data_IF_376476443712
#
_entry.id   IF_376476443712
#
_cell.length_a   1.000
_cell.length_b   1.000
_cell.length_c   1.000
_cell.angle_alpha   90.00
_cell.angle_beta   90.00
_cell.angle_gamma   90.00
#
_symmetry.space_group_name_H-M   'P 1'
#
loop_
_entity.id
_entity.type
_entity.pdbx_description
1 polymer ?
#
# COMPACT_ATOMS: atom_id res chain seq x y z
N UNK A 1 -13.15 1.67 32.25
CA UNK A 1 -14.10 0.91 31.36
C UNK A 1 -13.42 -0.40 31.42
N UNK A 2 -13.88 -1.85 31.65
CA UNK A 2 -13.25 -2.92 31.92
C UNK A 2 -13.01 -3.21 30.36
N UNK A 3 -11.77 -4.47 30.39
CA UNK A 3 -11.09 -5.04 29.40
C UNK A 3 -11.89 -5.82 28.66
N UNK A 4 -13.17 -6.40 28.96
CA UNK A 4 -14.16 -6.86 28.37
C UNK A 4 -15.21 -5.79 27.89
N UNK A 5 -15.66 -4.99 28.31
CA UNK A 5 -16.15 -3.84 27.83
C UNK A 5 -15.19 -2.74 26.27
N UNK A 6 -13.98 -3.19 26.61
CA UNK A 6 -13.19 -2.30 25.56
C UNK A 6 -12.90 -3.46 24.72
N UNK A 7 -12.72 -4.94 24.84
CA UNK A 7 -13.06 -6.07 23.87
C UNK A 7 -13.75 -5.99 22.98
N UNK A 8 -15.15 -6.28 23.59
CA UNK A 8 -16.84 -5.57 22.83
C UNK A 8 -16.73 -4.82 21.80
N UNK A 9 -15.98 -3.74 22.56
CA UNK A 9 -16.07 -2.34 21.81
C UNK A 9 -15.40 -2.19 20.28
N UNK A 10 -14.11 -2.86 20.80
CA UNK A 10 -13.28 -3.13 19.43
C UNK A 10 -13.76 -4.65 18.50
N UNK A 11 -14.91 -5.58 18.47
CA UNK A 11 -15.41 -6.15 18.09
C UNK A 11 -16.31 -5.57 17.29
N UNK A 12 -17.08 -4.61 17.80
CA UNK A 12 -18.55 -3.94 17.64
C UNK A 12 -17.94 -3.40 16.21
N UNK A 13 -16.71 -2.27 16.13
CA UNK A 13 -16.02 -1.52 15.45
C UNK A 13 -15.79 -2.12 14.34
N UNK A 14 -14.67 -3.45 14.72
CA UNK A 14 -14.84 -4.60 13.36
C UNK A 14 -16.07 -4.77 12.83
N UNK A 15 -16.90 -5.40 13.31
CA UNK A 15 -18.31 -5.56 12.67
C UNK A 15 -18.40 -4.65 11.39
N UNK A 16 -18.78 -2.96 12.09
CA UNK A 16 -18.70 -2.05 11.31
C UNK A 16 -18.58 -1.67 10.09
N UNK A 17 -16.42 -2.18 10.13
CA UNK A 17 -16.22 -1.93 9.03
C UNK A 17 -15.77 -2.80 8.86
N UNK A 18 -15.80 -4.51 8.54
CA UNK A 18 -16.53 -5.42 7.71
C UNK A 18 -17.72 -5.31 6.46
N UNK A 19 -18.70 -4.48 7.53
CA UNK A 19 -20.04 -4.22 6.36
C UNK A 19 -20.02 -3.38 5.56
N UNK A 20 -18.74 -2.16 6.14
CA UNK A 20 -18.66 -1.18 4.81
C UNK A 20 -17.96 -1.64 3.04
N UNK A 21 -19.00 -1.07 3.01
CA UNK A 21 -19.05 -0.56 0.90
C UNK A 21 -17.70 -0.36 1.00
N UNK A 22 -16.50 -0.66 -0.29
CA UNK A 22 -15.05 -0.03 -0.26
C UNK A 22 -15.46 1.15 -1.38
N UNK A 23 -15.05 1.97 -1.43
CA UNK A 23 -15.01 2.97 -2.36
C UNK A 23 -13.91 3.06 -3.43
N UNK A 24 -14.21 3.07 -4.81
CA UNK A 24 -13.31 2.44 -5.79
C UNK A 24 -12.63 1.21 -5.45
N UNK A 25 -13.91 0.36 -5.78
CA UNK A 25 -12.90 -1.26 -5.86
C UNK A 25 -11.74 -1.47 -6.66
N UNK A 26 -11.73 -0.79 -7.73
CA UNK A 26 -10.67 -0.98 -9.03
C UNK A 26 -9.34 -0.49 -8.38
N UNK A 27 -9.51 0.05 -7.25
CA UNK A 27 -8.07 0.35 -6.82
C UNK A 27 -7.57 -0.80 -6.23
N UNK A 28 -8.57 -1.97 -5.74
CA UNK A 28 -8.04 -3.42 -5.26
C UNK A 28 -7.91 -4.38 -6.58
N UNK A 29 -6.70 -4.83 -7.06
CA UNK A 29 -5.95 -5.48 -8.05
C UNK A 29 -6.12 -6.79 -8.28
N UNK A 30 -6.34 -7.53 -8.69
CA UNK A 30 -7.25 -8.83 -9.05
C UNK A 30 -5.39 -9.73 -9.32
N UNK A 31 -5.11 -11.07 -8.34
CA UNK A 31 -3.84 -11.68 -8.98
C UNK A 31 -3.58 -12.76 -9.62
N UNK A 32 -4.96 -13.07 -10.38
CA UNK A 32 -4.76 -14.00 -11.57
C UNK A 32 -3.98 -13.49 -13.09
N UNK A 33 -4.22 -11.96 -13.12
CA UNK A 33 -2.99 -11.58 -14.46
C UNK A 33 -1.35 -12.12 -14.04
N UNK A 34 -1.02 -12.17 -12.51
CA UNK A 34 0.20 -12.01 -12.14
C UNK A 34 1.29 -14.00 -11.84
N UNK A 35 -0.27 -14.96 -11.76
CA UNK A 35 -0.20 -16.09 -11.21
C UNK A 35 0.98 -17.29 -11.30
N UNK A 36 1.32 -16.77 -12.75
CA UNK A 36 2.38 -17.73 -13.53
C UNK A 36 3.75 -17.15 -13.11
N UNK A 37 3.63 -15.55 -12.63
CA UNK A 37 4.94 -15.11 -12.39
C UNK A 37 5.77 -15.02 -11.19
N UNK A 38 6.87 -16.01 -11.04
CA UNK A 38 7.63 -16.37 -9.58
C UNK A 38 8.87 -15.48 -9.34
N UNK A 39 9.56 -15.16 -9.93
CA UNK A 39 10.40 -14.11 -10.19
C UNK A 39 10.34 -12.67 -10.09
N UNK A 40 10.96 -12.36 -8.90
CA UNK A 40 10.62 -11.00 -7.60
C UNK A 40 10.85 -9.92 -8.93
N UNK A 41 11.90 -9.95 -9.58
CA UNK A 41 12.24 -9.00 -10.46
C UNK A 41 10.99 -8.21 -11.63
N UNK A 42 10.59 -9.99 -12.17
CA UNK A 42 9.86 -9.96 -13.17
C UNK A 42 8.41 -9.45 -12.54
N UNK A 43 7.91 -9.60 -11.46
CA UNK A 43 7.14 -9.45 -10.90
C UNK A 43 6.47 -8.24 -10.35
N UNK A 44 7.88 -7.40 -9.82
CA UNK A 44 7.70 -6.20 -9.97
C UNK A 44 7.59 -5.19 -11.25
N UNK A 45 8.08 -5.37 -12.44
CA UNK A 45 8.16 -4.62 -13.57
C UNK A 45 6.89 -5.14 -14.19
N UNK A 46 6.18 -6.27 -13.88
CA UNK A 46 4.46 -6.37 -14.75
C UNK A 46 3.81 -5.39 -13.63
N UNK A 47 4.15 -5.29 -12.71
CA UNK A 47 2.77 -4.29 -11.58
C UNK A 47 3.35 -2.93 -12.27
N UNK A 48 4.31 -2.33 -12.28
CA UNK A 48 4.30 -1.12 -12.65
C UNK A 48 4.48 -1.12 -13.63
N UNK A 49 4.58 -1.56 -14.80
CA UNK A 49 4.40 -1.26 -16.79
C UNK A 49 3.10 -0.49 -16.87
N UNK A 50 2.05 -0.15 -16.08
CA UNK A 50 0.57 0.41 -16.53
C UNK A 50 0.90 1.71 -16.36
N UNK A 51 2.13 2.17 -15.23
CA UNK A 51 2.59 3.11 -14.91
C UNK A 51 3.07 3.84 -14.88
N UNK A 52 3.95 3.72 -16.40
CA UNK A 52 5.50 4.00 -16.80
C UNK A 52 4.54 5.49 -17.36
N UNK A 53 5.53 6.57 -17.56
CA UNK A 53 5.17 8.13 -16.89
C UNK A 53 4.55 8.81 -15.82
N UNK A 54 4.23 7.78 -15.30
CA UNK A 54 4.17 8.49 -13.70
C UNK A 54 5.06 8.11 -12.50
N UNK A 55 5.31 8.85 -11.57
CA UNK A 55 6.04 8.69 -10.66
C UNK A 55 5.47 7.71 -9.30
N UNK A 56 6.05 6.43 -9.05
CA UNK A 56 5.56 5.52 -8.52
C UNK A 56 5.71 6.07 -6.56
N UNK A 57 4.95 6.10 -5.67
CA UNK A 57 5.47 5.95 -4.11
C UNK A 57 4.51 4.37 -3.48
N UNK A 58 5.71 3.80 -3.30
CA UNK A 58 5.70 2.33 -2.85
C UNK A 58 5.21 2.40 -1.15
N UNK A 59 4.57 1.85 -1.23
CA UNK A 59 4.01 1.24 0.57
C UNK A 59 4.39 -0.71 0.19
N UNK A 60 5.29 -0.47 1.29
CA UNK A 60 5.14 -2.07 1.35
C UNK A 60 4.85 -2.17 2.98
N UNK A 61 3.77 -3.09 3.85
CA UNK A 61 3.04 -3.04 5.11
C UNK A 61 2.67 -4.08 5.10
N UNK A 62 2.06 -4.61 6.33
CA UNK A 62 1.15 -5.50 6.46
C UNK A 62 0.22 -5.36 7.45
N UNK A 63 -1.07 -5.91 7.46
CA UNK A 63 -2.63 -6.02 8.42
C UNK A 63 -1.98 -6.04 10.27
N UNK A 64 -0.79 -6.88 10.08
CA UNK A 64 0.02 -7.52 11.51
C UNK A 64 0.91 -5.93 11.84
N UNK A 65 1.26 -5.09 10.93
CA UNK A 65 1.89 -4.21 11.27
C UNK A 65 1.94 -2.82 12.31
N UNK A 66 1.97 -2.50 13.49
CA UNK A 66 1.38 -1.41 14.04
C UNK A 66 1.84 0.02 13.53
N UNK A 67 2.80 0.51 12.93
CA UNK A 67 3.74 1.16 12.98
C UNK A 67 3.37 1.55 10.87
N UNK A 68 2.91 0.11 10.47
CA UNK A 68 2.45 0.44 9.11
C UNK A 68 0.91 1.61 9.30
N UNK A 69 0.47 1.30 10.18
CA UNK A 69 -0.98 1.40 10.69
C UNK A 69 -1.01 2.68 11.11
N UNK A 70 0.03 2.78 11.71
CA UNK A 70 0.22 4.49 12.53
C UNK A 70 0.65 5.58 11.02
N UNK A 71 1.29 5.11 10.03
CA UNK A 71 1.38 6.16 8.65
C UNK A 71 0.26 6.42 8.09
N UNK A 72 -0.78 5.30 8.08
CA UNK A 72 -1.66 5.47 7.31
C UNK A 72 -2.87 6.05 7.48
N UNK A 73 -3.00 7.28 8.83
CA UNK A 73 -3.60 8.16 9.26
C UNK A 73 -3.33 9.10 8.15
N UNK A 74 -1.79 9.25 7.68
CA UNK A 74 -1.74 10.95 6.86
C UNK A 74 -1.64 10.18 5.12
N UNK A 75 -2.04 8.79 4.99
CA UNK A 75 -2.18 8.75 3.83
C UNK A 75 -3.56 9.40 2.98
N UNK A 76 -4.32 9.88 3.53
CA UNK A 76 -5.27 10.34 2.77
C UNK A 76 -4.77 12.11 2.67
N UNK A 77 -4.17 12.73 3.28
CA UNK A 77 -3.54 13.89 3.30
C UNK A 77 -2.22 13.70 1.90
N UNK A 78 -1.62 13.03 2.04
CA UNK A 78 0.23 12.98 0.97
C UNK A 78 -1.10 12.67 -0.11
N UNK A 79 -2.25 11.59 0.26
CA UNK A 79 -2.81 11.71 -1.82
C UNK A 79 -3.16 12.82 -2.08
N UNK A 80 -3.88 13.82 -1.62
CA UNK A 80 -4.17 15.23 -1.83
C UNK A 80 -3.18 16.05 -2.26
N UNK A 81 -2.16 15.85 -1.65
CA UNK A 81 -0.79 16.60 -2.58
C UNK A 81 -0.94 16.64 -3.80
N UNK A 82 -0.90 14.81 -4.75
CA UNK A 82 -0.70 14.26 -5.54
C UNK A 82 -2.05 14.43 -6.73
N UNK A 83 -3.05 14.60 -6.24
CA UNK A 83 -4.45 14.85 -6.70
C UNK A 83 -4.26 15.63 -7.84
N UNK A 84 -4.51 14.74 -9.53
CA UNK A 84 -4.37 15.46 -10.57
C UNK A 84 -2.81 15.90 -10.96
N UNK A 85 -1.90 14.80 -10.20
CA UNK A 85 -0.47 15.02 -10.66
C UNK A 85 -0.32 13.48 -11.38
N UNK A 86 1.21 13.17 -12.17
CA UNK A 86 1.54 12.49 -12.35
C UNK A 86 2.19 11.15 -11.08
N UNK A 87 1.42 11.14 -10.16
CA UNK A 87 1.96 10.16 -9.32
C UNK A 87 1.09 9.37 -8.83
N UNK A 88 1.21 7.61 -8.94
CA UNK A 88 0.50 6.26 -7.98
C UNK A 88 1.01 6.15 -6.45
N UNK A 89 0.01 5.89 -5.58
CA UNK A 89 0.65 5.04 -4.38
C UNK A 89 -0.25 3.67 -4.96
N UNK A 90 1.10 2.90 -4.78
CA UNK A 90 1.17 1.54 -4.58
C UNK A 90 1.24 0.97 -3.69
N UNK A 91 0.07 0.12 -2.92
CA UNK A 91 0.42 -0.78 -1.98
C UNK A 91 0.70 -2.33 -1.84
N UNK A 92 1.80 -2.56 -1.53
CA UNK A 92 2.43 -4.40 -1.80
C UNK A 92 2.13 -4.66 0.05
N UNK A 93 0.69 -6.05 -0.31
CA UNK A 93 0.66 -5.76 1.66
C UNK A 93 1.18 -7.56 2.11
N UNK A 94 2.09 -7.59 2.81
CA UNK A 94 2.34 -8.68 3.58
C UNK A 94 1.71 -9.82 4.21
N UNK A 95 1.77 -11.16 3.58
CA UNK A 95 0.99 -11.88 4.79
C UNK A 95 -0.19 -11.55 5.38
N UNK A 96 -1.35 -11.39 4.60
CA UNK A 96 -2.62 -10.95 5.18
C UNK A 96 -3.31 -11.89 4.86
N UNK A 97 -4.95 -11.76 5.53
CA UNK A 97 -5.80 -12.35 4.82
C UNK A 97 -6.54 -11.57 4.32
N UNK A 98 -7.18 -11.92 3.01
CA UNK A 98 -8.31 -11.16 2.10
C UNK A 98 -9.26 -10.29 3.12
N UNK A 99 -10.06 -10.83 4.33
CA UNK A 99 -10.85 -10.32 4.96
C UNK A 99 -9.46 -9.00 6.00
N UNK A 100 -8.69 -9.09 6.26
CA UNK A 100 -8.01 -8.30 7.30
C UNK A 100 -7.45 -7.13 6.13
N UNK A 101 -7.21 -7.65 5.05
CA UNK A 101 -6.64 -6.74 4.39
C UNK A 101 -7.35 -5.32 3.75
N UNK A 102 -9.06 -5.82 2.91
CA UNK A 102 -9.56 -5.03 3.06
C UNK A 102 -10.30 -4.27 4.06
N UNK A 103 -10.18 -4.98 5.44
CA UNK A 103 -10.19 -4.07 6.41
C UNK A 103 -10.02 -3.19 7.16
N UNK A 104 -8.65 -3.20 6.59
CA UNK A 104 -7.90 -1.82 7.12
C UNK A 104 -7.95 -0.95 5.76
N UNK A 105 -8.07 -1.12 4.65
CA UNK A 105 -8.47 -0.17 3.26
C UNK A 105 -9.48 0.27 3.47
N UNK A 106 -10.23 -0.40 4.07
CA UNK A 106 -12.08 0.60 4.28
C UNK A 106 -11.47 1.26 5.61
N UNK A 107 -11.32 1.17 6.64
CA UNK A 107 -11.17 1.41 7.66
C UNK A 107 -9.88 2.92 7.91
N UNK A 108 -8.85 3.42 7.11
CA UNK A 108 -8.12 4.23 6.68
C UNK A 108 -8.36 4.81 5.35
N UNK A 109 -9.66 4.07 4.54
CA UNK A 109 -9.84 5.17 3.36
C UNK A 109 -8.72 5.66 1.96
N UNK A 110 -7.93 4.16 2.17
CA UNK A 110 -6.81 4.24 0.76
C UNK A 110 -7.28 3.89 -0.28
N UNK A 111 -8.33 3.89 -0.56
CA UNK A 111 -8.99 3.74 -1.99
C UNK A 111 -8.70 4.94 -2.65
N UNK A 112 -9.08 5.14 -4.02
CA UNK A 112 -9.05 6.41 -4.90
C UNK A 112 -8.52 6.14 -6.49
N UNK A 113 -8.51 7.23 -7.09
CA UNK A 113 -8.14 7.93 -9.01
C UNK A 113 -6.65 7.16 -8.48
N UNK A 114 -5.63 7.36 -7.43
CA UNK A 114 -4.38 7.21 -7.81
C UNK A 114 -3.67 6.05 -6.70
N UNK A 115 -4.67 5.11 -5.88
CA UNK A 115 -4.25 4.65 -5.35
C UNK A 115 -4.35 2.73 -5.87
N UNK A 116 -3.31 2.01 -5.93
CA UNK A 116 -3.31 0.75 -6.15
C UNK A 116 -2.77 -0.44 -5.18
N UNK A 117 -3.97 -1.05 -5.29
CA UNK A 117 -3.70 -2.29 -3.82
C UNK A 117 -3.49 -3.79 -4.34
N UNK A 118 -2.34 -4.06 -3.83
CA UNK A 118 -2.04 -5.82 -3.83
C UNK A 118 -2.15 -6.62 -3.04
N UNK A 119 -2.78 -7.55 -2.89
CA UNK A 119 -2.08 -8.47 -1.58
C UNK A 119 -2.03 -9.80 -2.02
N UNK A 120 -0.56 -10.14 -3.11
CA UNK A 120 -0.08 -10.92 -3.33
C UNK A 120 0.14 -12.24 -2.32
N UNK A 121 -0.29 -13.65 -3.09
CA UNK A 121 0.35 -14.49 -2.53
C UNK A 121 1.94 -14.37 -1.33
N UNK A 122 1.70 -15.57 -0.72
CA UNK A 122 2.89 -15.22 -0.17
C UNK A 122 4.41 -15.22 -0.28
N UNK A 123 4.43 -16.52 -1.21
CA UNK A 123 5.40 -16.35 -1.86
C UNK A 123 6.08 -15.47 -3.27
N UNK A 124 4.89 -14.97 -4.07
CA UNK A 124 5.13 -14.07 -4.61
C UNK A 124 5.50 -12.51 -3.89
N UNK A 125 5.04 -12.44 -2.63
CA UNK A 125 4.90 -11.23 -1.69
C UNK A 125 6.85 -11.18 -1.41
N UNK A 126 7.31 -12.38 -0.87
CA UNK A 126 8.74 -12.71 -0.48
C UNK A 126 9.58 -12.74 -1.80
N UNK A 127 9.37 -13.20 -3.02
CA UNK A 127 9.87 -12.66 -4.27
C UNK A 127 10.16 -11.31 -4.26
N UNK A 128 9.20 -10.68 -4.36
CA UNK A 128 8.99 -9.48 -4.81
C UNK A 128 9.69 -8.34 -3.79
N UNK A 129 9.49 -8.96 -1.86
CA UNK A 129 10.12 -7.65 -0.79
C UNK A 129 11.40 -8.57 -1.21
N UNK A 130 12.44 -9.65 -1.42
CA UNK A 130 13.46 -9.63 -1.74
C UNK A 130 14.71 -8.92 -2.71
N UNK A 131 13.90 -8.38 -4.02
CA UNK A 131 13.77 -7.72 -5.08
C UNK A 131 14.40 -6.38 -4.71
N UNK A 132 13.32 -6.30 -4.09
CA UNK A 132 13.01 -4.83 -3.30
C UNK A 132 14.08 -4.26 -2.24
N UNK A 133 14.86 -5.22 -1.39
CA UNK A 133 15.07 -5.51 -0.53
C UNK A 133 14.31 -4.77 0.95
N UNK A 134 13.36 -4.91 1.07
CA UNK A 134 12.49 -4.89 2.36
C UNK A 134 13.11 -5.49 3.50
N UNK A 135 13.81 -5.06 4.81
CA UNK A 135 14.42 -5.30 5.73
C UNK A 135 13.25 -5.60 6.96
N UNK A 136 12.22 -4.07 6.59
CA UNK A 136 11.13 -3.86 8.08
C UNK A 136 10.13 -2.97 7.35
N UNK A 137 9.24 -3.02 7.88
CA UNK A 137 7.79 -2.30 7.77
C UNK A 137 7.20 -1.24 8.57
N UNK A 138 6.85 0.10 8.10
CA UNK A 138 6.79 -0.52 6.36
C UNK A 138 8.19 0.28 6.30
N UNK A 139 8.37 0.03 4.89
CA UNK A 139 9.01 0.14 3.53
C UNK A 139 8.69 1.48 2.63
N UNK A 140 8.87 2.43 2.26
CA UNK A 140 8.57 3.16 1.38
C UNK A 140 9.70 3.25 0.09
N UNK A 141 9.22 3.24 -0.72
CA UNK A 141 9.94 3.73 -2.33
C UNK A 141 9.55 4.33 -3.08
N UNK A 142 10.85 5.05 -3.55
CA UNK A 142 10.41 5.75 -4.96
C UNK A 142 10.74 5.31 -6.27
N UNK A 143 9.88 5.14 -7.35
CA UNK A 143 9.98 4.81 -8.74
C UNK A 143 9.83 5.82 -9.59
N UNK A 144 10.76 6.18 -10.58
CA UNK A 144 10.99 7.11 -11.73
C UNK A 144 9.91 6.92 -12.43
N UNK A 145 9.27 7.93 -13.40
CA UNK A 145 8.60 7.70 -14.83
C UNK A 145 8.90 6.57 -15.74
N UNK A 146 10.42 6.06 -15.73
CA UNK A 146 10.93 5.10 -16.23
C UNK A 146 10.68 4.04 -15.80
N UNK A 147 10.50 3.70 -14.70
CA UNK A 147 10.42 2.40 -14.06
C UNK A 147 11.53 2.31 -13.12
N UNK A 148 12.33 3.15 -12.56
CA UNK A 148 13.49 2.78 -12.39
C UNK A 148 13.39 3.20 -10.60
N UNK A 149 13.79 2.10 -9.67
CA UNK A 149 14.00 2.70 -8.34
C UNK A 149 14.80 3.46 -7.93
N UNK A 150 14.16 4.67 -7.64
CA UNK A 150 15.29 6.13 -7.13
C UNK A 150 15.73 6.17 -5.51
N UNK A 151 15.06 5.67 -4.67
CA UNK A 151 15.17 5.85 -3.52
C UNK A 151 14.55 4.37 -2.74
N UNK A 152 15.10 4.07 -2.13
CA UNK A 152 15.07 2.40 -1.68
C UNK A 152 14.25 3.05 0.49
N UNK A 153 14.61 4.11 0.33
CA UNK A 153 14.31 4.99 2.15
C UNK A 153 13.13 6.10 2.16
N UNK A 154 12.46 6.16 0.83
CA UNK A 154 11.78 7.42 0.69
C UNK A 154 10.83 8.22 1.84
N UNK A 155 10.79 8.99 1.94
CA UNK A 155 9.99 9.95 2.90
C UNK A 155 8.74 9.36 3.15
N UNK A 156 8.40 9.32 4.57
CA UNK A 156 7.46 8.62 4.72
C UNK A 156 5.29 9.86 4.91
N UNK A 157 4.54 9.07 4.96
CA UNK A 157 3.63 10.00 4.73
C UNK A 157 3.25 11.22 5.07
N UNK A 158 3.93 11.19 6.20
CA UNK A 158 3.85 12.27 7.56
C UNK A 158 4.44 13.38 7.38
N UNK A 159 5.60 13.17 6.43
CA UNK A 159 6.50 14.45 6.04
C UNK A 159 6.42 14.77 4.69
N UNK A 160 5.45 15.45 4.44
CA UNK A 160 4.68 15.89 3.47
C UNK A 160 5.38 16.90 2.43
N UNK A 161 6.11 17.77 3.03
CA UNK A 161 7.18 18.52 2.17
C UNK A 161 8.08 17.83 1.83
N UNK A 162 8.84 16.80 2.62
CA UNK A 162 10.00 16.36 2.04
C UNK A 162 9.59 15.28 0.96
N UNK A 163 8.12 14.44 1.16
CA UNK A 163 8.04 13.69 0.28
C UNK A 163 7.69 14.20 -1.58
N UNK A 164 7.23 15.79 -1.68
CA UNK A 164 6.67 16.94 -2.79
C UNK A 164 8.44 16.80 -2.86
N UNK A 165 9.45 17.30 -1.97
CA UNK A 165 10.81 17.32 -2.78
C UNK A 165 11.02 15.88 -3.48
N UNK A 166 11.31 15.09 -3.11
CA UNK A 166 11.43 13.91 -3.46
C UNK A 166 11.47 13.31 -4.72
N UNK A 167 9.67 13.39 -4.69
CA UNK A 167 8.85 13.10 -5.89
C UNK A 167 9.33 14.11 -7.09
N UNK A 168 9.43 15.42 -6.94
CA UNK A 168 9.73 16.82 -8.00
C UNK A 168 11.06 16.78 -8.32
N UNK A 169 11.71 16.29 -7.57
CA UNK A 169 13.47 16.30 -7.59
C UNK A 169 13.81 15.89 -9.58
#
# INVERSE_FOLDING_TARGET
>A
PSLQAYVLNQQGVYEEISHKAIEYPESLMPNEPLAEITDGEQLFHKIIEPYKGKVVYLDVWGTWCGPCKDMMQYAGSAKKLFEGKDVIFLYLCNHSSDKSWKNIIKEYGLTGKIAVHYNLPDEQQRAIEKFLQVRSFPTYILIDKEGNIVNRDAPRPNRENDLLNAVYK
#
